data_IF_716209239061
#
_entry.id   IF_716209239061
#
_cell.length_a   1.000
_cell.length_b   1.000
_cell.length_c   1.000
_cell.angle_alpha   90.00
_cell.angle_beta   90.00
_cell.angle_gamma   90.00
#
_symmetry.space_group_name_H-M   'P 1'
#
loop_
_entity.id
_entity.type
_entity.pdbx_description
1 polymer ?
#
# COMPACT_ATOMS: atom_id res chain seq x y z
N UNK A 1 54.74 2.37 -30.56
CA UNK A 1 54.09 4.10 -31.01
C UNK A 1 52.64 3.73 -30.28
N UNK A 2 52.15 4.60 -29.71
CA UNK A 2 50.68 5.17 -29.41
C UNK A 2 49.52 4.41 -29.15
N UNK A 3 49.44 3.54 -27.86
CA UNK A 3 48.00 3.67 -27.65
C UNK A 3 46.84 5.53 -27.91
N UNK A 4 45.65 4.91 -28.10
CA UNK A 4 45.00 5.66 -27.60
C UNK A 4 43.82 5.44 -26.48
N UNK A 5 43.84 6.46 -25.57
CA UNK A 5 42.79 7.06 -24.51
C UNK A 5 42.07 7.53 -25.54
N UNK A 6 40.53 7.95 -24.86
CA UNK A 6 39.48 8.82 -25.23
C UNK A 6 38.74 8.16 -24.30
N UNK A 7 38.12 8.10 -23.22
CA UNK A 7 37.51 9.68 -21.73
C UNK A 7 35.87 9.77 -22.40
N UNK A 8 35.25 9.18 -21.42
CA UNK A 8 33.70 9.63 -22.04
C UNK A 8 32.90 9.18 -20.61
N UNK A 9 33.14 9.50 -19.13
CA UNK A 9 32.77 8.68 -18.09
C UNK A 9 31.82 10.29 -17.92
N UNK A 10 30.45 9.91 -18.54
CA UNK A 10 29.48 11.10 -18.44
C UNK A 10 28.32 10.48 -17.11
N UNK A 11 28.49 10.84 -15.99
CA UNK A 11 27.96 10.42 -14.71
C UNK A 11 26.69 11.48 -14.63
N UNK A 12 25.75 11.38 -15.36
CA UNK A 12 24.77 12.28 -15.50
C UNK A 12 23.61 12.03 -14.28
N UNK A 13 24.68 12.63 -12.73
CA UNK A 13 24.27 12.88 -11.37
C UNK A 13 23.05 13.93 -11.63
N UNK A 14 21.62 13.47 -11.40
CA UNK A 14 20.13 13.99 -11.69
C UNK A 14 19.93 13.80 -10.04
N UNK A 15 20.25 15.61 -9.57
CA UNK A 15 19.10 15.23 -8.45
C UNK A 15 18.09 15.72 -8.42
N UNK A 16 17.14 14.67 -8.88
CA UNK A 16 15.34 15.29 -8.65
C UNK A 16 15.12 14.53 -7.20
N UNK A 17 14.99 16.47 -7.12
CA UNK A 17 14.05 16.92 -5.39
C UNK A 17 13.54 15.89 -5.41
N UNK A 18 13.24 15.02 -4.32
CA UNK A 18 12.15 14.66 -3.26
C UNK A 18 11.31 15.02 -2.38
N UNK A 19 10.36 15.58 -3.38
CA UNK A 19 9.12 16.46 -2.16
C UNK A 19 8.78 14.96 -1.01
N UNK A 20 9.46 15.67 0.46
CA UNK A 20 8.86 14.63 1.41
C UNK A 20 7.66 14.05 1.40
N UNK A 21 7.56 12.75 1.22
CA UNK A 21 6.16 12.00 1.81
C UNK A 21 5.81 12.39 3.34
N UNK A 22 5.24 13.33 3.40
CA UNK A 22 4.47 13.04 4.77
C UNK A 22 2.91 13.22 4.36
N UNK A 23 1.98 12.29 4.72
CA UNK A 23 0.27 12.58 5.01
C UNK A 23 -0.24 11.83 3.84
N UNK A 24 -0.59 10.72 3.45
CA UNK A 24 -2.39 9.87 3.96
C UNK A 24 -2.36 8.76 4.18
N UNK A 25 -2.40 8.32 5.51
CA UNK A 25 -3.56 7.37 5.79
C UNK A 25 -4.85 7.92 6.54
N UNK A 26 -5.77 7.78 5.90
CA UNK A 26 -6.97 7.84 6.73
C UNK A 26 -7.56 7.01 5.96
N UNK A 27 -8.38 5.42 6.74
CA UNK A 27 -9.06 5.06 6.89
C UNK A 27 -10.45 5.13 6.10
N UNK A 28 -11.31 4.80 5.11
CA UNK A 28 -12.76 4.82 5.54
C UNK A 28 -13.30 3.22 4.89
N UNK A 29 -13.26 2.19 5.25
CA UNK A 29 -13.99 1.33 5.25
C UNK A 29 -15.75 1.44 5.69
N UNK A 30 -16.71 1.43 4.49
CA UNK A 30 -18.36 1.02 4.71
C UNK A 30 -18.28 1.56 3.70
N UNK A 31 -19.26 0.49 2.87
CA UNK A 31 -20.13 -0.31 2.52
C UNK A 31 -21.47 0.92 1.85
N UNK A 32 -21.86 0.30 1.09
CA UNK A 32 -23.25 1.16 0.37
C UNK A 32 -23.60 0.41 -0.58
N UNK A 33 -24.74 -0.76 0.20
CA UNK A 33 -25.95 -1.60 -0.69
C UNK A 33 -27.06 -1.21 0.34
N UNK A 34 -28.05 -0.44 -0.60
CA UNK A 34 -29.44 -0.61 -0.66
C UNK A 34 -30.04 -0.31 -1.73
N UNK A 35 -30.73 -1.89 -1.70
CA UNK A 35 -31.46 -2.07 -2.76
C UNK A 35 -32.60 -2.02 -2.30
N UNK A 36 -33.64 -1.51 -3.00
CA UNK A 36 -35.73 -1.15 -3.02
C UNK A 36 -36.53 -0.62 -2.42
N UNK A 37 -37.27 0.29 -3.31
CA UNK A 37 -38.46 0.41 -3.20
C UNK A 37 -39.43 0.14 -1.65
N UNK A 38 -40.22 1.84 -2.06
CA UNK A 38 -41.98 1.67 -2.35
C UNK A 38 -42.56 1.46 -0.89
N UNK A 39 -43.00 2.56 -0.95
CA UNK A 39 -44.72 2.55 -0.51
C UNK A 39 -45.06 4.03 -0.10
N UNK A 40 -46.05 5.14 -0.73
CA UNK A 40 -47.31 5.82 -0.67
C UNK A 40 -47.74 6.27 0.79
N UNK A 41 -48.41 7.37 -0.13
CA UNK A 41 -49.01 8.58 0.58
C UNK A 41 -50.58 8.43 1.44
N UNK A 42 -50.16 9.50 1.95
CA UNK A 42 -51.66 10.29 2.08
C UNK A 42 -52.36 10.06 4.28
N UNK A 43 -52.82 10.78 4.51
CA UNK A 43 -52.85 11.50 6.60
C UNK A 43 -54.33 11.02 7.03
N UNK A 44 -54.32 11.79 7.99
CA UNK A 44 -55.23 11.86 9.11
C UNK A 44 -55.25 10.64 10.55
N UNK A 45 -55.02 11.56 11.67
CA UNK A 45 -56.04 12.10 12.61
C UNK A 45 -55.41 12.41 14.09
N UNK A 46 -55.80 13.26 14.16
CA UNK A 46 -55.24 13.98 15.62
C UNK A 46 -55.95 13.50 16.78
N UNK A 47 -55.75 13.67 17.86
CA UNK A 47 -56.09 13.49 19.64
C UNK A 47 -55.82 12.64 19.97
N UNK A 48 -55.34 12.77 21.12
CA UNK A 48 -55.39 12.49 22.33
C UNK A 48 -54.26 11.51 23.28
N UNK A 49 -53.74 11.81 24.45
CA UNK A 49 -53.22 10.91 25.36
C UNK A 49 -51.55 11.14 25.63
N UNK A 50 -51.23 11.95 26.80
CA UNK A 50 -50.42 11.48 27.49
C UNK A 50 -48.88 11.06 27.25
N UNK A 51 -47.95 11.58 27.79
CA UNK A 51 -47.00 11.98 28.64
C UNK A 51 -46.12 10.21 28.58
N UNK A 52 -45.12 10.23 27.79
CA UNK A 52 -43.93 9.30 28.22
C UNK A 52 -42.66 9.79 27.73
N UNK A 53 -41.68 10.34 28.47
CA UNK A 53 -40.74 11.29 27.89
C UNK A 53 -39.37 9.75 27.65
N UNK A 54 -38.82 9.95 26.80
CA UNK A 54 -38.42 8.82 25.77
C UNK A 54 -36.97 8.66 25.01
N UNK A 55 -35.99 9.68 25.86
CA UNK A 55 -34.85 9.31 25.79
C UNK A 55 -34.21 8.45 25.02
N UNK A 56 -33.73 9.20 23.47
CA UNK A 56 -33.05 8.25 22.65
C UNK A 56 -32.15 9.01 21.81
N UNK A 57 -31.40 9.93 22.70
CA UNK A 57 -29.81 10.34 22.55
C UNK A 57 -28.99 9.90 23.66
N UNK A 58 -29.27 9.17 24.53
CA UNK A 58 -28.76 8.56 25.84
C UNK A 58 -27.71 7.29 25.14
N UNK A 59 -28.54 6.55 24.53
CA UNK A 59 -27.96 5.06 24.22
C UNK A 59 -26.54 5.11 23.51
N UNK A 60 -25.98 5.57 22.75
CA UNK A 60 -24.94 5.29 22.07
C UNK A 60 -23.96 6.05 23.13
N UNK A 61 -23.93 7.10 23.97
CA UNK A 61 -22.80 7.57 24.41
C UNK A 61 -22.91 6.37 25.99
N UNK A 62 -23.54 5.51 26.20
CA UNK A 62 -23.35 4.77 27.38
C UNK A 62 -22.71 3.27 27.20
N UNK A 63 -22.48 2.89 26.07
CA UNK A 63 -21.82 1.74 25.81
C UNK A 63 -20.46 1.89 26.01
N UNK A 64 -20.06 2.83 26.25
CA UNK A 64 -18.63 3.32 26.50
C UNK A 64 -18.23 3.51 28.25
N UNK A 65 -18.94 2.68 28.72
CA UNK A 65 -19.23 3.31 30.55
C UNK A 65 -19.75 2.25 31.28
N UNK A 66 -19.89 0.62 30.67
CA UNK A 66 -19.52 -0.44 30.97
C UNK A 66 -19.63 -1.59 31.30
N UNK A 67 -17.78 -0.91 31.47
CA UNK A 67 -16.54 -2.03 31.83
C UNK A 67 -15.50 -1.36 33.14
N UNK A 68 -16.25 -0.36 33.66
CA UNK A 68 -16.05 0.10 35.31
C UNK A 68 -17.05 -0.12 36.39
N UNK A 69 -17.35 -1.05 36.35
CA UNK A 69 -18.82 -0.98 38.01
C UNK A 69 -18.68 -1.98 38.43
N UNK A 70 -17.56 -3.27 38.83
CA UNK A 70 -17.55 -4.41 40.35
C UNK A 70 -16.34 -4.51 40.70
N UNK A 71 -15.89 -3.72 41.49
CA UNK A 71 -14.83 -4.48 42.16
C UNK A 71 -14.49 -3.09 43.39
N UNK A 72 -14.67 -2.85 44.41
CA UNK A 72 -14.10 -2.86 45.71
C UNK A 72 -14.65 -3.58 46.80
N UNK A 73 -13.73 -3.73 47.87
CA UNK A 73 -12.12 -3.29 48.10
C UNK A 73 -11.25 -4.34 48.56
N UNK A 74 -10.14 -4.12 48.80
CA UNK A 74 -8.57 -4.66 49.68
C UNK A 74 -7.17 -3.97 48.67
N UNK A 75 -6.79 -3.19 49.83
CA UNK A 75 -5.61 -2.74 49.60
C UNK A 75 -4.43 -3.73 48.98
N UNK A 76 -4.10 -3.62 47.96
CA UNK A 76 -1.91 -3.22 47.78
C UNK A 76 -1.76 -2.51 46.39
N UNK A 77 -1.17 -1.46 46.79
CA UNK A 77 -0.39 -0.20 45.96
C UNK A 77 0.88 -1.05 45.52
N UNK A 78 0.45 -2.02 44.00
CA UNK A 78 1.64 -2.14 43.57
C UNK A 78 1.93 -0.91 42.34
N UNK A 79 2.66 -0.06 42.50
CA UNK A 79 3.49 1.07 41.98
C UNK A 79 4.38 0.02 41.51
N UNK A 80 4.39 -1.36 40.44
CA UNK A 80 5.17 -1.28 39.50
C UNK A 80 5.42 -0.48 38.29
N UNK A 81 6.54 -0.01 37.67
CA UNK A 81 6.92 0.79 36.54
C UNK A 81 5.93 -0.60 35.69
N UNK A 82 4.88 -0.26 34.72
CA UNK A 82 4.82 -0.78 33.87
C UNK A 82 5.75 -0.79 32.43
N UNK A 83 7.12 -1.68 32.54
CA UNK A 83 7.74 -1.73 31.34
C UNK A 83 7.39 -2.23 29.61
N UNK A 84 6.66 -1.01 29.61
CA UNK A 84 5.92 -1.06 28.49
C UNK A 84 7.63 -2.03 27.14
N UNK A 85 7.35 -3.15 27.05
CA UNK A 85 8.18 -3.93 26.55
C UNK A 85 8.03 -3.60 24.62
N UNK A 86 8.63 -2.43 24.18
CA UNK A 86 8.62 -2.38 22.61
C UNK A 86 8.85 -3.65 22.10
N UNK A 87 8.11 -4.40 21.50
CA UNK A 87 7.93 -5.13 20.26
C UNK A 87 9.36 -5.07 19.76
N UNK A 88 10.64 -5.18 19.95
CA UNK A 88 11.38 -5.43 18.75
C UNK A 88 11.12 -6.33 17.60
N UNK A 89 9.98 -4.99 16.46
CA UNK A 89 9.83 -5.77 14.87
C UNK A 89 11.61 -6.18 14.37
N UNK A 90 11.84 -7.25 14.61
CA UNK A 90 12.36 -7.86 13.84
C UNK A 90 12.52 -7.70 12.41
N UNK A 91 12.83 -6.46 12.01
CA UNK A 91 12.05 -5.72 10.29
C UNK A 91 12.87 -7.47 9.45
N UNK A 92 11.85 -8.30 9.19
CA UNK A 92 12.08 -9.51 8.56
C UNK A 92 11.64 -8.83 7.29
N UNK A 93 12.41 -7.88 6.45
CA UNK A 93 12.66 -7.56 4.86
C UNK A 93 13.18 -8.77 4.31
N UNK A 94 12.85 -9.98 5.00
CA UNK A 94 13.39 -11.07 4.21
C UNK A 94 12.29 -11.22 2.78
N UNK A 95 12.36 -10.89 1.75
CA UNK A 95 11.73 -11.28 0.57
C UNK A 95 11.55 -10.53 -0.62
N UNK A 96 11.70 -9.47 -0.20
CA UNK A 96 11.83 -8.43 -1.13
C UNK A 96 12.60 -8.80 -2.60
N UNK A 97 13.61 -9.53 -2.36
CA UNK A 97 14.87 -10.04 -3.39
C UNK A 97 13.94 -11.03 -4.11
N UNK A 98 12.64 -11.80 -3.52
CA UNK A 98 11.93 -12.04 -4.60
C UNK A 98 11.04 -12.24 -5.59
N UNK A 99 11.24 -10.57 -5.51
CA UNK A 99 10.44 -9.54 -6.90
C UNK A 99 11.68 -9.35 -7.71
N UNK A 100 13.23 -9.50 -7.71
CA UNK A 100 14.46 -9.15 -8.38
C UNK A 100 14.13 -10.71 -9.76
N UNK A 101 14.96 -10.03 -10.45
CA UNK A 101 15.00 -10.50 -12.09
C UNK A 101 14.76 -9.77 -12.88
N UNK A 102 13.99 -10.47 -14.54
CA UNK A 102 13.86 -10.20 -15.61
C UNK A 102 12.46 -10.46 -16.16
N UNK A 103 11.74 -10.09 -16.43
CA UNK A 103 9.98 -10.03 -16.54
C UNK A 103 9.46 -9.81 -17.93
N UNK A 104 8.81 -10.50 -18.55
CA UNK A 104 8.32 -9.74 -20.30
C UNK A 104 6.89 -9.47 -19.41
N UNK A 105 5.95 -8.40 -20.64
CA UNK A 105 4.97 -7.63 -20.03
C UNK A 105 3.98 -7.98 -21.65
N UNK A 106 3.84 -8.99 -21.60
CA UNK A 106 3.17 -9.95 -22.99
C UNK A 106 1.90 -9.30 -23.80
N UNK A 107 1.20 -8.86 -22.82
CA UNK A 107 -0.26 -7.98 -23.15
C UNK A 107 -0.52 -7.02 -23.08
N UNK A 108 0.39 -6.00 -22.31
CA UNK A 108 0.63 -4.64 -22.46
C UNK A 108 1.76 -3.66 -24.15
N UNK A 109 2.88 -4.69 -23.57
CA UNK A 109 3.89 -3.91 -24.58
C UNK A 109 4.77 -5.57 -25.19
N UNK A 110 3.98 -6.30 -26.11
CA UNK A 110 4.73 -7.40 -26.26
C UNK A 110 6.36 -7.66 -26.73
N UNK A 111 6.89 -8.64 -26.61
CA UNK A 111 8.27 -8.23 -26.49
C UNK A 111 9.10 -7.30 -25.56
N UNK A 112 8.59 -6.64 -25.02
CA UNK A 112 9.20 -5.88 -23.95
C UNK A 112 9.51 -6.46 -22.70
N UNK A 113 10.30 -5.86 -21.81
CA UNK A 113 11.26 -6.76 -20.82
C UNK A 113 11.23 -5.46 -19.48
N UNK A 114 11.37 -6.43 -18.33
CA UNK A 114 11.25 -5.29 -17.03
C UNK A 114 12.05 -6.01 -16.38
N UNK A 115 12.97 -5.39 -15.87
CA UNK A 115 14.29 -6.04 -14.76
C UNK A 115 14.25 -5.33 -13.68
N UNK A 116 13.47 -5.76 -12.68
CA UNK A 116 13.48 -5.40 -11.25
C UNK A 116 14.45 -5.53 -10.42
N UNK A 117 15.82 -4.78 -9.57
CA UNK A 117 16.35 -4.08 -8.87
C UNK A 117 15.94 -3.74 -7.48
N UNK A 118 16.61 -4.05 -6.52
CA UNK A 118 16.84 -3.54 -5.04
C UNK A 118 17.62 -2.11 -5.26
N UNK A 119 17.27 -0.94 -4.68
CA UNK A 119 18.34 0.12 -4.68
C UNK A 119 18.72 -0.29 -3.11
N UNK A 120 20.13 0.31 -2.97
CA UNK A 120 20.18 0.57 -1.49
C UNK A 120 20.63 -0.70 -0.31
N UNK A 121 21.46 -0.97 0.47
CA UNK A 121 21.41 -2.20 1.45
C UNK A 121 20.31 -1.22 2.54
N UNK A 122 20.52 -0.22 2.86
CA UNK A 122 20.31 0.23 4.27
C UNK A 122 18.44 1.21 4.12
N UNK A 123 18.27 1.14 2.54
CA UNK A 123 17.21 2.07 2.18
C UNK A 123 15.84 1.51 2.61
N UNK A 124 15.44 1.22 3.34
CA UNK A 124 14.76 0.52 4.40
C UNK A 124 13.77 1.04 5.46
N UNK A 125 12.10 1.47 5.13
CA UNK A 125 11.69 2.30 6.06
C UNK A 125 10.28 1.25 6.35
N UNK A 126 10.19 0.24 7.92
CA UNK A 126 9.35 -0.98 7.73
C UNK A 126 9.85 -1.76 7.19
N UNK A 127 8.55 -2.18 6.44
CA UNK A 127 8.14 -3.54 5.27
C UNK A 127 8.50 -3.08 3.94
N UNK A 128 9.13 -1.51 3.47
CA UNK A 128 9.25 -0.74 2.64
C UNK A 128 10.66 -1.07 1.99
N UNK A 129 10.96 -1.47 0.91
CA UNK A 129 12.47 -2.01 0.35
C UNK A 129 12.10 -0.81 -1.04
N UNK A 130 12.95 0.01 -1.46
CA UNK A 130 13.25 1.11 -2.33
C UNK A 130 13.80 -0.08 -3.56
N UNK A 131 13.08 -0.05 -5.11
CA UNK A 131 13.50 -0.74 -6.21
C UNK A 131 13.47 -0.18 -7.56
N UNK A 132 14.08 -0.10 -8.69
CA UNK A 132 13.76 0.22 -9.62
C UNK A 132 13.52 -0.89 -10.51
N UNK A 133 12.93 -0.33 -11.89
CA UNK A 133 12.76 -1.05 -12.74
C UNK A 133 13.26 -0.79 -14.14
N UNK A 134 14.25 -1.35 -15.02
CA UNK A 134 14.78 -0.96 -15.75
C UNK A 134 14.02 -1.64 -17.09
N UNK A 135 13.44 -0.82 -17.74
CA UNK A 135 12.54 -1.97 -19.06
C UNK A 135 12.73 -0.98 -20.48
N UNK A 136 12.31 -1.92 -21.24
CA UNK A 136 12.32 -1.02 -22.67
C UNK A 136 12.09 -2.56 -23.57
N UNK A 137 12.40 -2.31 -25.04
CA UNK A 137 12.18 -2.98 -26.08
C UNK A 137 10.88 -3.64 -26.92
N UNK A 138 10.00 -3.30 -25.98
CA UNK A 138 7.83 -3.91 -26.13
C UNK A 138 7.97 -3.28 -27.39
N UNK A 139 6.92 -3.64 -28.21
CA UNK A 139 6.22 -2.23 -29.37
C UNK A 139 6.05 -1.49 -28.92
N UNK A 140 5.93 -0.70 -29.09
CA UNK A 140 5.74 1.10 -28.69
C UNK A 140 6.73 1.60 -27.74
N UNK A 141 6.87 0.68 -26.91
CA UNK A 141 8.51 1.70 -26.31
C UNK A 141 9.90 1.78 -26.40
N UNK A 142 9.77 2.80 -26.03
CA UNK A 142 11.47 3.50 -26.19
C UNK A 142 12.19 2.10 -25.92
N UNK A 143 13.63 2.34 -26.56
CA UNK A 143 14.54 0.83 -25.63
C UNK A 143 15.18 0.53 -24.95
N UNK A 144 15.01 1.71 -24.32
CA UNK A 144 15.38 1.93 -22.25
C UNK A 144 14.42 2.69 -21.52
N UNK A 145 14.25 2.76 -20.24
CA UNK A 145 13.67 3.71 -19.50
C UNK A 145 14.02 2.91 -18.02
N UNK A 146 13.71 3.84 -16.75
CA UNK A 146 14.02 3.62 -15.42
C UNK A 146 12.54 3.70 -14.50
N UNK A 147 12.07 2.73 -13.61
CA UNK A 147 10.75 3.19 -13.09
C UNK A 147 10.84 2.86 -11.93
N UNK A 148 11.05 4.04 -10.90
CA UNK A 148 11.23 4.03 -9.33
C UNK A 148 10.20 3.15 -9.04
N UNK A 149 10.09 1.92 -7.89
CA UNK A 149 9.16 1.05 -7.65
C UNK A 149 9.75 1.05 -5.95
N UNK A 150 8.75 0.47 -5.14
CA UNK A 150 8.71 -0.13 -3.90
C UNK A 150 8.68 -1.12 -4.02
N UNK A 151 9.07 -2.24 -3.08
CA UNK A 151 8.20 -3.97 -2.56
C UNK A 151 8.10 -3.63 -1.40
N UNK A 152 6.96 -4.14 -0.61
CA UNK A 152 6.37 -4.16 0.34
C UNK A 152 6.29 -5.51 1.24
N UNK A 153 7.51 -6.08 2.02
CA UNK A 153 8.24 -7.20 2.45
C UNK A 153 8.10 -8.11 0.90
N UNK A 154 7.39 -9.64 1.23
CA UNK A 154 7.14 -11.00 -0.39
C UNK A 154 5.88 -10.26 -0.83
N UNK A 155 4.83 -9.40 -0.52
CA UNK A 155 3.65 -9.31 -0.52
C UNK A 155 3.35 -8.81 -1.70
N UNK A 156 4.03 -7.74 -2.35
CA UNK A 156 3.56 -6.48 -3.49
C UNK A 156 4.21 -5.70 -3.62
N UNK A 157 4.71 -5.38 -4.99
CA UNK A 157 5.42 -4.26 -5.30
C UNK A 157 4.62 -3.23 -5.72
N UNK A 158 5.00 -2.01 -6.14
CA UNK A 158 4.27 -0.90 -6.35
C UNK A 158 5.46 -0.52 -7.27
N UNK A 159 4.69 0.30 -8.57
CA UNK A 159 5.63 0.70 -9.64
C UNK A 159 5.20 2.35 -10.10
N UNK A 160 6.00 2.88 -10.31
CA UNK A 160 5.21 4.18 -10.34
C UNK A 160 5.64 4.18 -12.35
N UNK A 161 4.35 4.88 -13.15
CA UNK A 161 4.89 4.65 -14.28
C UNK A 161 4.94 6.06 -14.66
N UNK A 162 4.46 7.24 -13.98
CA UNK A 162 4.12 8.45 -14.60
C UNK A 162 5.53 9.05 -15.40
N UNK A 163 6.42 8.47 -14.93
CA UNK A 163 7.93 9.21 -15.71
C UNK A 163 7.42 8.90 -17.58
N UNK A 164 6.72 7.70 -17.67
CA UNK A 164 5.78 7.71 -18.88
C UNK A 164 4.75 7.99 -19.16
N UNK A 165 4.29 9.04 -18.42
CA UNK A 165 2.95 9.61 -18.47
C UNK A 165 1.58 8.42 -18.00
N UNK A 166 1.72 7.16 -17.41
CA UNK A 166 1.23 6.58 -16.27
C UNK A 166 0.92 6.48 -15.33
N UNK A 167 0.29 5.73 -14.65
CA UNK A 167 -0.32 5.48 -13.16
C UNK A 167 0.62 5.92 -12.41
N UNK A 168 0.98 6.53 -11.17
CA UNK A 168 1.80 6.00 -10.10
C UNK A 168 2.02 4.45 -8.75
N UNK A 169 0.96 4.29 -8.88
CA UNK A 169 0.56 3.60 -7.64
C UNK A 169 0.19 1.89 -8.56
N UNK A 170 0.75 1.70 -9.57
CA UNK A 170 0.74 0.17 -10.26
C UNK A 170 1.21 -0.53 -9.51
N UNK A 171 0.04 -1.69 -8.77
CA UNK A 171 0.72 -2.45 -7.62
C UNK A 171 0.13 -4.05 -8.58
N UNK A 172 1.46 -4.67 -7.76
CA UNK A 172 1.66 -6.31 -8.68
C UNK A 172 1.46 -6.90 -7.17
N UNK A 173 1.28 -8.36 -7.51
CA UNK A 173 1.51 -9.53 -6.43
C UNK A 173 1.86 -10.32 -7.20
N UNK A 174 3.43 -11.00 -6.24
CA UNK A 174 4.20 -12.16 -6.75
C UNK A 174 3.05 -13.73 -6.31
N UNK A 175 3.42 -14.49 -7.66
CA UNK A 175 2.41 -15.51 -7.40
C UNK A 175 3.35 -16.86 -7.28
N UNK A 176 2.77 -18.04 -6.92
CA UNK A 176 3.58 -19.30 -6.63
C UNK A 176 4.82 -19.30 -7.85
N UNK A 177 4.28 -19.33 -9.00
CA UNK A 177 5.24 -19.44 -10.10
C UNK A 177 6.28 -18.28 -10.21
N UNK A 178 6.89 -17.49 -9.52
CA UNK A 178 7.48 -16.39 -9.60
C UNK A 178 7.10 -15.36 -10.85
N UNK A 179 5.99 -15.41 -11.56
CA UNK A 179 5.23 -14.59 -11.93
C UNK A 179 4.74 -13.30 -11.06
N UNK A 180 4.76 -11.70 -12.04
CA UNK A 180 3.92 -10.71 -10.93
C UNK A 180 2.44 -10.83 -11.74
N UNK A 181 1.46 -10.77 -10.94
CA UNK A 181 0.07 -10.10 -11.25
C UNK A 181 -0.08 -8.92 -11.02
N UNK A 182 -1.04 -7.60 -11.56
CA UNK A 182 -1.37 -6.89 -11.60
C UNK A 182 -2.63 -7.11 -11.57
N UNK A 183 -3.15 -5.80 -10.29
CA UNK A 183 -4.37 -5.68 -9.57
C UNK A 183 -5.17 -4.72 -10.59
N UNK A 184 -4.43 -3.96 -11.31
CA UNK A 184 -5.56 -2.80 -11.79
C UNK A 184 -6.29 -3.51 -13.44
N UNK A 185 -5.07 -4.00 -13.75
CA UNK A 185 -5.54 -4.51 -15.50
C UNK A 185 -5.73 -5.91 -15.89
N UNK A 186 -5.15 -6.64 -14.69
CA UNK A 186 -5.04 -8.12 -14.72
C UNK A 186 -3.83 -9.08 -15.66
N UNK A 187 -3.26 -7.82 -15.58
CA UNK A 187 -1.83 -8.44 -16.71
C UNK A 187 -0.91 -9.09 -15.98
N UNK A 188 0.02 -10.14 -16.54
CA UNK A 188 0.82 -10.78 -15.49
C UNK A 188 2.27 -10.81 -16.59
N UNK A 189 3.24 -10.64 -16.19
CA UNK A 189 4.26 -10.09 -15.65
C UNK A 189 5.38 -12.03 -15.37
N UNK A 190 5.47 -12.41 -16.32
CA UNK A 190 5.90 -13.75 -16.45
C UNK A 190 7.64 -13.86 -16.04
N UNK A 191 8.11 -14.47 -15.22
CA UNK A 191 9.91 -14.49 -14.56
C UNK A 191 10.11 -14.75 -16.01
N UNK A 192 11.26 -14.25 -16.58
CA UNK A 192 12.17 -14.83 -17.91
C UNK A 192 13.25 -15.47 -17.03
N UNK A 193 13.66 -17.04 -17.23
CA UNK A 193 14.58 -17.84 -17.22
C UNK A 193 15.96 -16.88 -17.23
#
# INVERSE_FOLDING_TARGET
MKSPALTGLALVLIFALIPSFSQAFSTSRSLGQNLQFQLLSHPNAADDAKSIHGDRDGRIASRRRELLRAMVPSALTFLGPLTASAATTTNNISGAEKFCGTYSDPINHPGGTRTISLIGSDDVVGDYRLAQVVGGGGIGEPKEFVLPAVVVGDRAIIIDFSPKGGPRDFTGVLENDGSIKFIRDGNRWPRLK
#
